data_IF_777217739472
#
_entry.id   IF_777217739472
#
_cell.length_a   1.000
_cell.length_b   1.000
_cell.length_c   1.000
_cell.angle_alpha   90.00
_cell.angle_beta   90.00
_cell.angle_gamma   90.00
#
_symmetry.space_group_name_H-M   'P 1'
#
loop_
_entity.id
_entity.type
_entity.pdbx_description
1 polymer ?
#
# COMPACT_ATOMS: atom_id res chain seq x y z
N UNK A 1 1.34 -17.19 -13.46
CA UNK A 1 1.16 -16.25 -11.92
C UNK A 1 1.66 -14.96 -13.00
N UNK A 2 0.81 -13.68 -13.27
CA UNK A 2 1.00 -12.50 -13.96
C UNK A 2 1.15 -11.62 -13.13
N UNK A 3 3.01 -10.62 -13.01
CA UNK A 3 2.95 -9.55 -12.62
C UNK A 3 2.70 -8.55 -13.34
N UNK A 4 2.26 -7.31 -12.21
CA UNK A 4 2.49 -6.22 -13.55
C UNK A 4 3.43 -4.86 -13.05
N UNK A 5 4.38 -4.35 -13.31
CA UNK A 5 5.21 -3.27 -13.02
C UNK A 5 3.97 -1.93 -12.26
N UNK A 6 4.34 -1.67 -11.43
CA UNK A 6 3.63 -0.13 -10.93
C UNK A 6 4.68 0.54 -10.45
N UNK A 7 4.38 1.88 -10.03
CA UNK A 7 5.15 2.86 -9.52
C UNK A 7 4.69 2.99 -8.06
N UNK A 8 5.18 3.29 -6.68
CA UNK A 8 4.85 3.94 -5.74
C UNK A 8 4.57 5.03 -5.55
N UNK A 9 2.88 5.56 -5.41
CA UNK A 9 2.87 7.04 -5.16
C UNK A 9 3.67 7.49 -4.27
N UNK A 10 4.25 7.47 -3.18
CA UNK A 10 4.49 8.30 -2.22
C UNK A 10 6.11 8.28 -2.15
N UNK A 11 6.93 7.52 -2.77
CA UNK A 11 8.55 6.92 -2.98
C UNK A 11 8.95 6.96 -4.10
N UNK A 12 8.56 7.03 -5.72
CA UNK A 12 8.25 7.10 -6.78
C UNK A 12 9.31 5.83 -7.52
N UNK A 13 9.33 4.99 -6.48
CA UNK A 13 10.20 3.30 -6.70
C UNK A 13 9.51 2.45 -7.70
N UNK A 14 9.60 2.01 -8.34
CA UNK A 14 8.89 1.00 -9.12
C UNK A 14 8.89 -0.33 -8.15
N UNK A 15 7.74 -0.96 -8.05
CA UNK A 15 7.66 -2.57 -7.90
C UNK A 15 6.63 -3.29 -8.47
N UNK A 16 6.77 -4.86 -8.13
CA UNK A 16 5.87 -5.40 -9.11
C UNK A 16 4.54 -5.83 -8.05
N UNK A 17 3.68 -6.24 -8.32
CA UNK A 17 2.66 -6.44 -8.30
C UNK A 17 1.64 -7.64 -8.79
N UNK A 18 0.84 -8.49 -8.15
CA UNK A 18 0.28 -9.62 -8.75
C UNK A 18 -1.20 -8.97 -9.68
N UNK A 19 -1.24 -9.30 -10.90
CA UNK A 19 -2.73 -8.87 -12.06
C UNK A 19 -3.59 -8.79 -11.46
N UNK A 20 -4.21 -9.50 -10.40
CA UNK A 20 -5.22 -9.65 -9.60
C UNK A 20 -5.42 -8.66 -8.95
N UNK A 21 -4.21 -8.10 -8.41
CA UNK A 21 -4.52 -7.22 -7.00
C UNK A 21 -4.02 -5.70 -7.49
N UNK A 22 -3.54 -5.84 -8.84
CA UNK A 22 -3.10 -4.09 -9.32
C UNK A 22 -4.16 -2.77 -9.23
N UNK A 23 -5.22 -3.62 -9.37
CA UNK A 23 -5.88 -2.32 -8.58
C UNK A 23 -6.15 -1.56 -7.35
N UNK A 24 -5.57 -2.53 -6.44
CA UNK A 24 -5.34 -1.83 -4.95
C UNK A 24 -4.10 -2.04 -4.74
N UNK A 25 -3.18 -2.30 -5.36
CA UNK A 25 -1.89 -1.87 -5.07
C UNK A 25 -1.42 -0.75 -5.50
N UNK A 26 -1.33 0.30 -4.66
CA UNK A 26 -0.61 1.48 -5.05
C UNK A 26 0.63 2.16 -4.18
N UNK A 27 1.64 1.13 -3.08
CA UNK A 27 2.39 1.54 -2.40
C UNK A 27 3.71 0.43 -2.53
N UNK A 28 4.60 0.23 -2.75
CA UNK A 28 5.80 -0.95 -2.90
C UNK A 28 5.72 -1.13 -1.28
N UNK A 29 5.61 -0.73 -0.30
CA UNK A 29 5.71 -1.03 1.33
C UNK A 29 4.55 -0.48 2.09
N UNK A 30 4.01 -0.99 3.25
CA UNK A 30 3.71 -1.13 4.04
C UNK A 30 3.67 0.37 4.35
N UNK A 31 5.44 0.61 4.63
CA UNK A 31 5.86 2.08 5.42
C UNK A 31 5.21 3.53 3.99
N UNK A 32 5.07 3.32 2.83
CA UNK A 32 4.90 4.10 2.17
C UNK A 32 3.19 4.21 2.85
N UNK A 33 2.42 2.73 2.54
CA UNK A 33 1.09 2.96 3.22
C UNK A 33 0.67 3.78 4.27
N UNK A 34 1.63 3.33 5.14
CA UNK A 34 1.65 4.38 6.40
C UNK A 34 1.83 6.04 6.30
N UNK A 35 3.11 6.28 5.06
CA UNK A 35 3.02 7.80 4.91
C UNK A 35 1.62 8.46 4.05
N UNK A 36 0.89 7.46 3.24
CA UNK A 36 0.16 7.93 2.79
C UNK A 36 -1.01 8.47 3.47
N UNK A 37 -1.44 7.17 4.54
CA UNK A 37 -2.64 6.95 5.93
C UNK A 37 -2.36 8.39 6.64
N UNK A 38 -1.42 8.76 6.70
CA UNK A 38 -0.67 9.59 7.67
C UNK A 38 -1.20 11.28 7.35
N UNK A 39 -0.43 11.55 5.64
CA UNK A 39 -1.11 11.97 4.77
C UNK A 39 -2.30 12.43 4.47
N UNK A 40 -3.50 11.42 4.55
CA UNK A 40 -4.43 11.42 3.95
C UNK A 40 -5.03 11.98 5.28
N UNK A 41 -5.20 12.38 6.37
CA UNK A 41 -5.47 12.76 7.85
C UNK A 41 -6.68 11.15 8.37
N UNK A 42 -6.32 10.68 7.94
CA UNK A 42 -7.21 9.01 8.08
C UNK A 42 -6.79 8.48 8.99
N UNK A 43 -6.24 9.07 10.78
CA UNK A 43 -6.44 8.20 11.77
C UNK A 43 -7.47 7.76 11.99
N UNK A 44 -7.40 6.70 11.86
CA UNK A 44 -8.56 5.42 12.14
C UNK A 44 -8.13 5.15 13.46
N UNK A 45 -8.85 5.33 14.13
CA UNK A 45 -9.01 4.58 15.66
C UNK A 45 -9.70 3.66 15.22
N UNK A 46 -8.81 2.39 14.90
CA UNK A 46 -8.85 0.97 14.94
C UNK A 46 -8.14 0.42 14.84
N UNK A 47 -7.45 0.01 16.02
CA UNK A 47 -6.29 -1.30 15.85
C UNK A 47 -6.78 -1.56 17.51
N UNK A 48 -7.67 -2.52 17.32
CA UNK A 48 -8.49 -3.50 18.62
C UNK A 48 -8.99 -4.59 17.22
N UNK A 49 -8.27 -5.54 16.89
CA UNK A 49 -8.27 -6.23 15.77
C UNK A 49 -7.18 -6.88 14.77
N UNK A 50 -6.36 -7.42 15.67
CA UNK A 50 -5.14 -7.87 15.08
C UNK A 50 -4.77 -9.20 16.09
N UNK A 51 -5.33 -10.32 16.41
CA UNK A 51 -4.70 -11.41 16.82
C UNK A 51 -3.20 -11.27 17.95
N UNK A 52 -3.98 -12.14 19.47
CA UNK A 52 -3.43 -12.34 20.83
C UNK A 52 -2.98 -13.82 20.18
#
# INVERSE_FOLDING_TARGET
MKYVKKICRVCGSEFFVLKNVEEKAFYCTLECLGKAQIASGKFLEERIGGEI
#
